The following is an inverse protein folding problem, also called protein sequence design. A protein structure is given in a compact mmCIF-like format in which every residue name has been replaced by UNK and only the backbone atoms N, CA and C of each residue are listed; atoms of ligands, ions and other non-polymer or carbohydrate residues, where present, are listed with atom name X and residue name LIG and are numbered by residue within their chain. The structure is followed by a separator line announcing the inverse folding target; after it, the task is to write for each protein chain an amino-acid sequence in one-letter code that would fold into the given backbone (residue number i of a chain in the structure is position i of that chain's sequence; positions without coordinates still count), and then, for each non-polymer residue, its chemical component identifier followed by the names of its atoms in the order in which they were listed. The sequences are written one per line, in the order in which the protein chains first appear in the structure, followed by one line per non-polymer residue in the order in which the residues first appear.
data_IF_799358165232
#
_entry.id   IF_799358165232
#
_cell.length_a   1.000
_cell.length_b   1.000
_cell.length_c   1.000
_cell.angle_alpha   90.00
_cell.angle_beta   90.00
_cell.angle_gamma   90.00
#
_symmetry.space_group_name_H-M   'P 1'
#
loop_
_entity.id
_entity.type
_entity.pdbx_description
1 polymer ?
#
# COMPACT_ATOMS: atom_id res chain seq x y z
N UNK A 1 -7.94 -11.24 -11.25
CA UNK A 1 -6.63 -11.47 -11.67
C UNK A 1 -6.65 -12.45 -13.22
N UNK A 2 -5.86 -12.89 -13.85
CA UNK A 2 -6.05 -13.13 -15.07
C UNK A 2 -6.24 -14.86 -15.04
N UNK A 3 -7.16 -15.57 -15.53
CA UNK A 3 -7.57 -17.20 -15.11
C UNK A 3 -6.18 -18.12 -14.56
N UNK A 4 -5.02 -17.77 -15.69
CA UNK A 4 -4.13 -19.04 -15.37
C UNK A 4 -2.75 -18.53 -14.87
N UNK A 5 -3.06 -17.27 -14.12
CA UNK A 5 -2.35 -16.63 -12.62
C UNK A 5 -3.16 -16.94 -11.24
N UNK A 6 -4.26 -16.83 -11.24
CA UNK A 6 -5.65 -17.40 -10.28
C UNK A 6 -5.28 -18.97 -10.01
N UNK A 7 -5.49 -19.32 -11.07
CA UNK A 7 -5.68 -21.14 -11.37
C UNK A 7 -3.73 -21.28 -9.96
N UNK A 8 -2.79 -20.70 -10.82
CA UNK A 8 -1.47 -20.80 -10.18
C UNK A 8 -1.54 -20.35 -8.54
N UNK A 9 -1.70 -19.45 -8.43
CA UNK A 9 -1.83 -19.29 -7.09
C UNK A 9 -3.04 -19.77 -6.27
N UNK A 10 -4.12 -20.37 -6.76
CA UNK A 10 -5.53 -21.52 -6.12
C UNK A 10 -4.51 -22.62 -5.72
N UNK A 11 -3.38 -22.86 -6.68
CA UNK A 11 -3.07 -24.71 -6.37
C UNK A 11 -1.71 -24.35 -5.36
N UNK A 12 -1.01 -23.02 -5.48
CA UNK A 12 0.08 -23.20 -4.54
C UNK A 12 -0.73 -22.85 -2.96
N UNK A 13 -1.30 -22.13 -2.96
CA UNK A 13 -2.22 -21.96 -1.63
C UNK A 13 -2.65 -23.51 -0.89
N UNK A 14 -3.00 -24.16 -2.07
CA UNK A 14 -3.43 -25.41 -1.38
C UNK A 14 -2.35 -26.43 -0.69
N UNK A 15 -1.00 -25.68 -1.46
CA UNK A 15 0.41 -26.36 -0.52
C UNK A 15 0.69 -26.51 1.02
N UNK A 16 1.02 -27.55 1.36
CA UNK A 16 0.89 -27.67 2.99
C UNK A 16 2.31 -27.23 3.57
N UNK A 17 3.28 -27.08 2.74
CA UNK A 17 4.46 -26.07 3.08
C UNK A 17 4.39 -25.11 3.57
N UNK A 18 3.13 -24.35 3.10
CA UNK A 18 2.91 -22.33 3.80
C UNK A 18 3.30 -22.59 5.20
N UNK A 19 4.22 -21.97 5.60
CA UNK A 19 4.34 -21.36 7.23
C UNK A 19 3.59 -20.47 7.28
N UNK A 20 2.34 -21.48 8.36
CA UNK A 20 1.09 -20.16 8.93
C UNK A 20 1.37 -19.74 10.33
N UNK A 21 1.25 -18.56 11.02
CA UNK A 21 2.11 -17.73 11.88
C UNK A 21 -0.05 -17.68 12.04
N UNK A 22 -0.64 -17.59 13.40
CA UNK A 22 -1.15 -17.89 14.22
C UNK A 22 -1.31 -16.16 14.42
N UNK A 23 -2.42 -15.37 14.38
CA UNK A 23 -2.03 -13.76 14.65
C UNK A 23 -3.45 -13.60 16.09
N UNK A 24 -2.86 -12.82 16.95
CA UNK A 24 -3.28 -12.78 18.38
C UNK A 24 -3.19 -11.03 18.79
N UNK A 25 -3.58 -11.08 20.19
CA UNK A 25 -4.06 -11.81 20.69
C UNK A 25 -5.56 -11.99 20.66
N UNK A 26 -6.40 -12.93 21.39
CA UNK A 26 -7.64 -13.72 21.41
C UNK A 26 -8.44 -12.24 21.57
N UNK A 27 -8.31 -11.00 22.40
CA UNK A 27 -9.26 -9.88 22.75
C UNK A 27 -9.18 -9.45 21.32
N UNK A 28 -8.43 -9.35 20.41
CA UNK A 28 -7.87 -8.56 19.05
C UNK A 28 -8.33 -9.21 18.16
N UNK A 29 -7.76 -10.54 17.65
CA UNK A 29 -7.90 -11.30 16.65
C UNK A 29 -7.64 -12.94 16.95
N UNK A 30 -8.47 -13.72 16.00
CA UNK A 30 -7.74 -14.83 16.15
C UNK A 30 -8.04 -15.34 13.83
N UNK A 31 -6.69 -15.30 13.61
CA UNK A 31 -6.47 -15.80 12.26
C UNK A 31 -5.08 -16.50 11.80
N UNK A 32 -4.82 -16.47 10.37
CA UNK A 32 -3.44 -17.11 10.54
C UNK A 32 -2.97 -16.19 9.41
N UNK A 33 -1.79 -15.86 9.73
CA UNK A 33 -1.06 -15.37 8.39
C UNK A 33 0.30 -16.08 7.20
N UNK A 34 0.13 -16.02 6.45
CA UNK A 34 1.35 -16.68 5.82
C UNK A 34 2.82 -16.08 6.00
N UNK A 35 3.91 -16.67 6.87
CA UNK A 35 5.10 -16.27 7.06
C UNK A 35 6.11 -15.76 6.13
N UNK A 36 6.16 -14.33 5.58
CA UNK A 36 7.17 -14.17 4.83
C UNK A 36 8.45 -13.91 5.63
N UNK A 37 9.32 -14.68 4.97
CA UNK A 37 10.53 -14.53 4.46
C UNK A 37 11.30 -13.38 4.28
N UNK A 38 10.93 -12.24 3.95
CA UNK A 38 11.29 -11.32 3.14
C UNK A 38 12.91 -10.65 3.89
N UNK A 39 13.96 -11.29 3.08
CA UNK A 39 15.29 -10.94 3.32
C UNK A 39 15.34 -9.35 2.72
N UNK A 40 14.15 -8.59 2.11
CA UNK A 40 14.51 -7.33 2.30
C UNK A 40 13.98 -6.33 3.15
N UNK A 41 13.47 -7.03 4.55
CA UNK A 41 13.22 -6.32 5.50
C UNK A 41 14.28 -6.22 6.12
N UNK A 42 15.04 -7.49 6.24
CA UNK A 42 16.67 -7.75 6.78
C UNK A 42 17.30 -6.55 6.31
N UNK A 43 17.55 -6.51 4.30
CA UNK A 43 18.40 -5.44 4.19
C UNK A 43 17.90 -4.13 4.18
N UNK A 44 16.54 -3.57 4.51
CA UNK A 44 16.31 -2.39 4.64
C UNK A 44 16.76 -1.69 5.82
N UNK A 45 16.61 -2.81 7.20
CA UNK A 45 17.08 -2.80 8.56
C UNK A 45 18.35 -2.32 8.78
N UNK A 46 19.02 -3.16 7.58
CA UNK A 46 20.67 -3.17 7.48
C UNK A 46 21.06 -2.11 6.83
N UNK A 47 20.23 -1.79 6.24
CA UNK A 47 20.60 -0.28 5.18
C UNK A 47 20.26 0.91 6.06
N UNK A 48 19.54 1.16 6.91
CA UNK A 48 18.96 2.49 8.24
C UNK A 48 20.46 2.09 9.09
N UNK A 49 21.30 1.04 8.96
CA UNK A 49 22.17 0.60 10.09
C UNK A 49 23.52 1.48 9.61
N UNK A 50 23.76 2.22 8.30
CA UNK A 50 25.17 2.59 8.04
C UNK A 50 25.24 4.28 8.22
N UNK A 51 24.62 5.06 8.76
CA UNK A 51 24.99 6.16 9.28
C UNK A 51 24.27 6.43 10.48
N UNK A 52 25.72 6.19 11.40
CA UNK A 52 25.62 7.52 12.24
C UNK A 52 27.41 7.62 12.81
N UNK A 53 28.28 8.58 12.25
CA UNK A 53 29.31 8.78 12.43
C UNK A 53 29.99 9.15 13.69
N UNK A 54 28.72 9.39 14.44
CA UNK A 54 28.74 10.06 16.03
C UNK A 54 28.94 9.29 17.30
N UNK A 55 28.64 7.67 17.42
CA UNK A 55 28.73 7.37 18.27
C UNK A 55 27.93 7.41 19.34
N UNK A 56 26.43 7.56 19.51
CA UNK A 56 25.67 8.27 20.80
C UNK A 56 24.97 6.90 21.23
N UNK A 57 24.85 6.51 22.74
CA UNK A 57 24.63 5.73 23.36
C UNK A 57 23.11 5.18 22.80
N UNK A 58 22.11 6.45 22.54
CA UNK A 58 20.83 5.55 21.88
C UNK A 58 20.95 4.93 20.93
N UNK A 59 21.98 5.26 20.32
CA UNK A 59 22.13 4.13 18.87
C UNK A 59 22.42 2.39 18.95
N UNK A 60 23.57 2.21 20.44
CA UNK A 60 23.99 0.95 20.84
C UNK A 60 22.54 0.10 21.44
N UNK A 61 21.47 0.62 22.29
CA UNK A 61 20.13 0.03 23.00
C UNK A 61 18.95 -0.22 21.30
N UNK A 62 19.28 0.80 20.47
CA UNK A 62 18.66 0.44 19.05
C UNK A 62 19.52 -0.73 18.89
N UNK A 63 20.94 -1.02 18.56
CA UNK A 63 21.42 -2.31 18.12
C UNK A 63 21.15 -3.47 19.03
N UNK A 64 21.07 -3.23 20.50
CA UNK A 64 20.95 -4.31 21.12
C UNK A 64 19.29 -5.12 20.99
N UNK A 65 18.36 -4.24 21.01
CA UNK A 65 16.73 -4.67 20.25
C UNK A 65 16.85 -5.29 19.38
N UNK A 66 17.38 -4.56 18.52
CA UNK A 66 16.85 -5.14 16.74
C UNK A 66 17.88 -6.37 16.33
N UNK A 67 19.32 -6.11 16.96
CA UNK A 67 20.15 -7.48 17.17
C UNK A 67 19.01 -8.74 17.28
N UNK A 68 18.61 -8.73 18.90
CA UNK A 68 17.74 -9.76 19.35
C UNK A 68 16.54 -10.11 18.94
N UNK A 69 16.01 -8.90 18.00
CA UNK A 69 14.78 -9.01 17.23
C UNK A 69 14.94 -9.84 16.16
N UNK A 70 16.26 -9.33 15.14
CA UNK A 70 16.97 -9.49 14.15
C UNK A 70 17.05 -11.39 14.16
N UNK A 71 17.93 -11.70 15.20
CA UNK A 71 18.59 -13.03 15.80
C UNK A 71 17.45 -14.21 15.89
N UNK A 72 16.31 -13.68 16.90
CA UNK A 72 15.44 -14.25 16.66
C UNK A 72 14.43 -14.83 15.29
N UNK A 73 14.59 -13.41 14.61
CA UNK A 73 13.68 -13.63 12.91
C UNK A 73 14.58 -14.48 12.66
N UNK A 74 16.19 -14.69 12.55
CA UNK A 74 16.77 -15.27 11.40
C UNK A 74 17.27 -16.58 12.12
N UNK A 75 16.98 -17.08 13.18
CA UNK A 75 17.52 -18.76 13.62
C UNK A 75 15.63 -19.30 13.54
N UNK A 76 14.68 -18.35 13.03
CA UNK A 76 13.52 -18.81 13.13
C UNK A 76 13.17 -19.13 11.61
N UNK A 77 14.08 -18.03 10.32
CA UNK A 77 13.97 -18.62 8.81
C UNK A 77 14.40 -19.96 8.49
N UNK A 78 14.97 -20.60 9.16
CA UNK A 78 15.77 -21.79 8.71
C UNK A 78 14.69 -23.14 7.67
N UNK A 79 13.91 -22.98 7.50
CA UNK A 79 13.50 -24.11 6.87
C UNK A 79 12.05 -23.40 6.04
N UNK A 80 11.71 -22.67 5.92
CA UNK A 80 10.41 -22.88 4.83
C UNK A 80 10.38 -21.48 4.26
N UNK A 81 10.43 -21.55 3.04
CA UNK A 81 9.90 -19.79 2.26
C UNK A 81 8.56 -20.24 1.35
N UNK A 82 7.79 -18.98 1.41
CA UNK A 82 6.58 -18.96 0.58
C UNK A 82 6.80 -19.21 -0.76
N UNK A 83 5.92 -20.43 -1.58
CA UNK A 83 5.88 -20.32 -2.81
C UNK A 83 5.79 -19.14 -3.47
N UNK A 84 6.77 -19.58 -4.81
CA UNK A 84 7.47 -17.72 -5.51
C UNK A 84 6.12 -17.47 -5.88
N UNK A 85 4.85 -18.11 -6.56
CA UNK A 85 3.94 -17.60 -7.21
C UNK A 85 3.31 -16.60 -6.07
N UNK A 86 3.19 -16.97 -5.16
CA UNK A 86 2.02 -16.00 -3.80
C UNK A 86 3.38 -14.98 -3.44
N UNK A 87 4.68 -14.81 -3.37
CA UNK A 87 5.48 -14.13 -3.30
C UNK A 87 5.59 -13.12 -4.42
N UNK A 88 5.68 -13.18 -5.73
CA UNK A 88 5.03 -12.64 -6.63
C UNK A 88 3.71 -11.64 -6.82
N UNK A 89 2.60 -12.42 -6.28
CA UNK A 89 1.42 -11.68 -5.74
C UNK A 89 1.75 -10.72 -4.92
N UNK A 90 2.23 -10.87 -3.82
CA UNK A 90 2.82 -10.09 -2.62
C UNK A 90 3.30 -8.54 -3.33
N UNK A 91 4.34 -9.15 -4.36
CA UNK A 91 5.58 -7.96 -5.00
C UNK A 91 5.02 -7.20 -5.61
N UNK A 92 3.91 -7.79 -7.16
CA UNK A 92 2.76 -6.93 -7.29
C UNK A 92 2.28 -5.65 -6.90
N UNK A 93 1.72 -6.37 -6.04
CA UNK A 93 0.19 -5.67 -4.82
C UNK A 93 0.73 -4.38 -4.31
N UNK A 94 2.62 -4.66 -3.83
CA UNK A 94 3.45 -3.47 -3.53
C UNK A 94 4.55 -2.72 -4.61
N UNK A 95 3.92 -3.30 -5.79
CA UNK A 95 4.70 -2.93 -7.02
C UNK A 95 4.20 -1.09 -7.22
N UNK A 96 5.00 -0.33 -7.52
CA UNK A 96 5.16 0.91 -8.48
C UNK A 96 3.64 1.34 -9.10
N UNK A 97 3.41 0.19 -9.88
CA UNK A 97 2.81 0.09 -10.70
C UNK A 97 0.95 -0.13 -10.06
N UNK A 98 1.16 -0.74 -9.35
CA UNK A 98 -0.46 -0.99 -8.70
C UNK A 98 -0.54 0.24 -7.74
N UNK A 99 0.45 1.10 -7.21
CA UNK A 99 0.19 2.05 -6.51
C UNK A 99 -0.49 3.56 -8.06
N UNK A 100 -0.20 3.32 -9.27
CA UNK A 100 -0.68 4.26 -9.90
C UNK A 100 -1.87 3.60 -10.52
N UNK A 101 -2.44 2.76 -10.28
CA UNK A 101 -2.95 2.10 -10.90
C UNK A 101 -4.46 2.09 -9.93
N UNK A 102 -4.36 2.08 -8.65
CA UNK A 102 -4.68 2.21 -7.76
C UNK A 102 -5.01 3.76 -7.72
N UNK A 103 -4.13 4.76 -7.33
CA UNK A 103 -4.73 6.26 -7.99
C UNK A 103 -5.57 6.53 -8.84
N UNK A 104 -5.53 5.69 -9.94
CA UNK A 104 -6.02 6.09 -11.05
C UNK A 104 -7.79 5.33 -11.14
N UNK A 105 -7.85 4.41 -10.15
CA UNK A 105 -9.37 4.02 -9.95
C UNK A 105 -9.98 4.81 -9.15
N UNK A 106 -9.35 5.13 -8.10
CA UNK A 106 -10.37 5.73 -6.65
C UNK A 106 -9.59 7.40 -6.48
N UNK A 107 -8.70 7.85 -7.79
CA UNK A 107 -8.51 9.43 -7.20
C UNK A 107 -7.63 10.00 -6.27
N UNK A 108 -6.84 8.88 -5.44
CA UNK A 108 -5.86 9.11 -4.74
C UNK A 108 -4.87 9.74 -4.89
N UNK A 109 -3.88 9.92 -4.14
CA UNK A 109 -2.81 10.59 -4.80
C UNK A 109 -1.80 9.18 -4.16
N UNK A 110 -1.52 8.29 -4.37
CA UNK A 110 -0.92 6.99 -3.82
C UNK A 110 0.37 7.20 -4.54
N UNK A 111 0.59 7.63 -6.20
CA UNK A 111 1.78 7.93 -6.98
C UNK A 111 1.81 9.28 -7.50
N UNK A 112 3.17 9.52 -8.07
CA UNK A 112 3.38 11.26 -7.86
C UNK A 112 2.91 11.27 -9.69
N UNK A 113 2.86 10.53 -10.30
CA UNK A 113 2.33 10.59 -11.40
C UNK A 113 0.46 10.48 -11.81
N UNK A 114 0.24 10.27 -10.66
CA UNK A 114 -1.24 10.72 -10.63
C UNK A 114 -1.67 11.91 -10.27
N UNK A 115 -0.97 12.35 -9.09
CA UNK A 115 -0.56 14.15 -8.88
C UNK A 115 -0.70 14.65 -9.99
N UNK A 116 -1.79 15.08 -10.52
CA UNK A 116 -1.95 16.55 -11.00
C UNK A 116 -1.66 17.61 -10.31
N UNK A 117 -1.17 18.66 -11.33
CA UNK A 117 -0.66 19.88 -10.05
C UNK A 117 -2.62 20.28 -10.61
N UNK A 118 -3.60 19.95 -9.76
CA UNK A 118 -4.85 20.68 -9.87
C UNK A 118 -4.84 22.44 -9.13
N UNK A 119 -4.52 22.82 -10.52
CA UNK A 119 -4.73 24.59 -10.51
C UNK A 119 -5.86 25.02 -9.49
N UNK A 120 -4.80 25.75 -8.19
CA UNK A 120 -5.80 26.28 -7.55
C UNK A 120 -7.19 26.99 -8.84
N UNK A 121 -8.14 27.00 -8.29
CA UNK A 121 -9.82 27.90 -8.84
C UNK A 121 -10.15 28.63 -8.12
N UNK A 122 -9.12 29.89 -9.07
CA UNK A 122 -9.27 31.23 -8.83
C UNK A 122 -10.56 31.05 -9.72
N UNK A 123 -11.71 31.36 -9.50
CA UNK A 123 -13.13 31.63 -10.04
C UNK A 123 -12.68 33.11 -10.75
N UNK A 124 -12.68 32.80 -11.91
CA UNK A 124 -12.65 33.82 -13.11
C UNK A 124 -14.30 33.84 -13.93
N UNK A 125 -15.43 33.95 -13.76
CA UNK A 125 -16.38 34.07 -14.96
C UNK A 125 -15.84 33.81 -16.02
N UNK A 126 -16.84 33.26 -16.80
CA UNK A 126 -16.68 33.19 -18.21
C UNK A 126 -18.38 33.92 -18.89
N UNK A 127 -17.13 35.86 -18.76
CA UNK A 127 -18.26 36.04 -19.49
C UNK A 127 -18.15 35.69 -21.29
N UNK A 128 -19.25 34.84 -21.86
CA UNK A 128 -19.17 34.95 -23.12
C UNK A 128 -19.35 36.60 -24.13
N UNK A 129 -18.74 36.12 -25.29
CA UNK A 129 -18.36 37.31 -25.89
C UNK A 129 -19.62 37.58 -27.14
N UNK A 130 -19.69 39.08 -27.19
CA UNK A 130 -20.80 39.03 -28.69
C UNK A 130 -20.41 39.23 -30.10
N UNK A 131 -20.67 38.84 -30.71
CA UNK A 131 -20.22 39.12 -32.43
C UNK A 131 -20.26 40.00 -32.66
N UNK A 132 -19.70 40.80 -33.66
CA UNK A 132 -20.16 41.48 -34.91
C UNK A 132 -18.67 41.84 -35.74
N UNK A 133 -18.70 41.75 -36.96
CA UNK A 133 -18.29 42.54 -38.18
C UNK A 133 -17.19 43.66 -37.45
N UNK A 134 -16.35 43.67 -39.02
CA UNK A 134 -15.52 45.03 -39.15
C UNK A 134 -14.52 44.81 -39.82
N UNK A 135 -14.54 45.33 -41.20
CA UNK A 135 -13.51 45.59 -42.29
C UNK A 135 -11.76 46.32 -41.47
N UNK A 136 -10.96 45.94 -42.57
CA UNK A 136 -9.38 47.22 -42.39
C UNK A 136 -8.17 46.57 -42.89
N UNK A 137 -7.98 46.67 -43.91
CA UNK A 137 -6.23 46.65 -44.19
C UNK A 137 -5.54 47.37 -43.54
N UNK A 138 -4.28 46.73 -43.52
CA UNK A 138 -2.95 47.29 -43.93
C UNK A 138 -1.40 46.76 -43.08
N UNK A 139 -0.63 46.60 -43.94
CA UNK A 139 0.65 46.98 -43.73
C UNK A 139 1.84 46.95 -41.98
N UNK A 140 2.60 46.83 -41.98
CA UNK A 140 3.84 46.73 -41.19
C UNK A 140 4.88 46.00 -41.40
N UNK A 141 6.06 46.33 -42.13
CA UNK A 141 7.41 45.34 -41.55
C UNK A 141 7.57 45.75 -40.24
N UNK A 142 8.98 45.00 -39.67
CA UNK A 142 10.28 45.08 -39.35
C UNK A 142 10.92 44.01 -38.36
N UNK A 143 11.55 43.42 -39.61
CA UNK A 143 13.07 43.08 -38.66
C UNK A 143 13.64 43.93 -38.31
N UNK A 144 14.70 43.86 -37.38
CA UNK A 144 15.96 42.89 -37.50
C UNK A 144 16.94 42.94 -36.09
N UNK A 145 17.70 41.69 -36.30
CA UNK A 145 18.40 41.11 -35.37
C UNK A 145 19.45 41.58 -33.68
N UNK A 146 19.40 40.19 -33.50
CA UNK A 146 20.90 39.68 -32.82
C UNK A 146 22.07 40.49 -32.73
N UNK A 147 22.38 40.26 -31.37
CA UNK A 147 23.89 40.24 -31.04
C UNK A 147 24.48 39.21 -30.13
N UNK A 148 25.45 38.77 -30.74
CA UNK A 148 26.28 37.44 -30.45
C UNK A 148 27.39 38.51 -30.02
N UNK A 149 28.32 37.94 -28.78
CA UNK A 149 29.87 38.14 -28.34
C UNK A 149 29.66 37.51 -26.94
N UNK A 150 31.05 37.09 -26.31
CA UNK A 150 32.18 36.42 -26.60
C UNK A 150 32.76 36.00 -25.43
N UNK A 151 33.24 34.83 -25.73
CA UNK A 151 34.37 34.00 -24.43
C UNK A 151 35.71 35.13 -24.70
N UNK A 152 35.62 34.92 -23.22
CA UNK A 152 37.15 35.22 -22.72
C UNK A 152 37.74 34.45 -21.25
N UNK A 153 38.77 33.66 -21.79
CA UNK A 153 39.14 32.78 -20.28
C UNK A 153 39.66 34.09 -19.10
N UNK A 154 39.63 33.52 -18.04
CA UNK A 154 41.10 32.44 -17.33
C UNK A 154 40.80 31.90 -15.77
N UNK A 155 41.84 31.25 -15.73
CA UNK A 155 42.00 30.98 -13.84
C UNK A 155 42.24 30.84 -13.32
N UNK A 156 41.67 30.86 -12.15
CA UNK A 156 42.35 30.93 -10.53
C UNK A 156 41.83 29.56 -9.85
N UNK A 157 43.20 28.90 -8.61
CA UNK A 157 42.87 28.27 -7.90
C UNK A 157 42.85 28.69 -6.94
N UNK A 158 41.55 28.35 -6.26
CA UNK A 158 40.98 28.50 -5.06
C UNK A 158 39.99 27.84 -4.37
N UNK A 159 41.35 27.22 -3.24
CA UNK A 159 40.14 26.30 -2.00
C UNK A 159 39.10 26.75 -0.84
N UNK A 160 38.42 26.03 -0.49
CA UNK A 160 37.39 25.88 0.68
C UNK A 160 35.62 26.02 0.32
N UNK A 161 35.56 25.03 0.43
CA UNK A 161 33.84 24.85 1.17
C UNK A 161 32.43 24.52 0.14
N UNK A 162 32.82 23.26 0.23
CA UNK A 162 31.36 22.29 -0.67
C UNK A 162 30.21 22.54 0.58
N UNK A 163 29.71 23.97 0.11
CA UNK A 163 28.14 23.81 0.78
C UNK A 163 27.49 23.27 -0.15
N UNK A 164 27.11 21.51 0.22
CA UNK A 164 25.85 20.69 -0.69
C UNK A 164 24.68 21.14 -0.13
N UNK A 165 24.50 22.43 -1.23
CA UNK A 165 22.90 22.47 -0.80
C UNK A 165 22.15 20.52 -0.85
N UNK A 166 20.80 20.07 -0.25
CA UNK A 166 20.40 19.37 -0.70
C UNK A 166 19.38 19.81 -1.67
N UNK A 167 19.94 19.00 -2.37
CA UNK A 167 19.09 18.97 -3.74
C UNK A 167 17.86 18.07 -3.07
N UNK A 168 16.67 18.88 -2.93
CA UNK A 168 14.98 18.17 -2.64
C UNK A 168 14.75 17.75 -3.85
N UNK A 169 14.93 16.75 -4.21
CA UNK A 169 13.94 15.94 -5.03
C UNK A 169 12.93 15.10 -4.24
N UNK A 170 11.97 16.32 -4.24
CA UNK A 170 10.87 16.62 -3.32
C UNK A 170 9.37 15.53 -3.62
N UNK A 171 10.14 14.67 -4.58
CA UNK A 171 9.08 13.63 -5.61
C UNK A 171 9.13 12.34 -5.47
N UNK A 172 9.71 12.22 -4.40
CA UNK A 172 8.85 11.17 -3.05
C UNK A 172 8.11 10.69 -3.29
N UNK A 173 6.95 9.92 -3.69
CA UNK A 173 5.53 10.04 -3.03
C UNK A 173 5.87 9.12 -1.30
N UNK A 174 5.54 9.55 -0.42
CA UNK A 174 5.19 9.24 0.56
C UNK A 174 4.46 7.96 0.96
N UNK A 175 3.70 7.30 -0.07
CA UNK A 175 2.81 6.36 -0.55
C UNK A 175 3.29 5.18 0.48
N UNK A 176 2.59 4.70 1.46
CA UNK A 176 3.29 3.15 1.95
C UNK A 176 1.58 2.67 1.84
N UNK A 177 2.58 0.99 1.76
CA UNK A 177 1.42 0.18 2.15
C UNK A 177 1.73 -1.21 2.61
N UNK A 178 1.27 -1.51 3.49
CA UNK A 178 1.05 -2.48 4.82
C UNK A 178 0.07 -4.22 3.90
N UNK A 179 1.04 -5.32 3.58
CA UNK A 179 -0.01 -6.23 3.34
C UNK A 179 0.44 -7.47 4.35
N UNK A 180 -0.75 -8.50 3.80
CA UNK A 180 -0.34 -9.96 4.35
C UNK A 180 -1.26 -11.09 3.58
N UNK A 181 -0.65 -11.94 3.11
CA UNK A 181 -1.69 -13.19 3.02
C UNK A 181 -1.86 -13.68 4.22
N UNK A 182 -3.06 -14.02 4.37
CA UNK A 182 -4.39 -14.10 5.36
C UNK A 182 -5.15 -15.79 5.21
N UNK A 183 -5.28 -16.75 5.76
CA UNK A 183 -6.28 -17.90 5.93
C UNK A 183 -6.68 -17.56 7.19
N UNK A 184 -8.38 -17.90 6.13
CA UNK A 184 -9.73 -17.62 7.23
C UNK A 184 -9.88 -19.27 7.42
N UNK A 185 -10.08 -19.74 8.42
CA UNK A 185 -11.03 -21.06 8.50
C UNK A 185 -11.99 -20.84 9.97
N UNK A 186 -12.42 -21.94 10.04
CA UNK A 186 -13.30 -22.25 11.60
C UNK A 186 -12.64 -21.54 12.90
N UNK A 187 -13.83 -20.96 13.24
CA UNK A 187 -12.84 -20.00 14.93
C UNK A 187 -12.14 -18.64 14.44
N UNK A 188 -12.11 -18.53 13.01
CA UNK A 188 -11.16 -17.35 12.96
C UNK A 188 -11.83 -15.69 12.64
N UNK A 189 -11.27 -14.89 13.04
CA UNK A 189 -12.23 -13.29 13.24
C UNK A 189 -11.20 -12.27 13.33
N UNK A 190 -11.45 -11.00 13.57
CA UNK A 190 -11.36 -9.85 14.59
C UNK A 190 -11.74 -8.75 14.99
N UNK A 191 -11.76 -8.15 15.76
CA UNK A 191 -12.29 -7.44 16.69
C UNK A 191 -12.12 -6.02 16.97
N UNK A 192 -13.21 -5.11 17.15
CA UNK A 192 -13.00 -4.19 17.20
C UNK A 192 -12.41 -3.75 18.68
N UNK A 193 -11.57 -2.63 18.64
CA UNK A 193 -11.00 -2.78 20.06
C UNK A 193 -10.24 -1.15 20.30
N UNK A 194 -10.29 -0.12 21.54
CA UNK A 194 -10.02 0.80 21.11
C UNK A 194 -8.73 1.41 21.09
N UNK A 195 -7.57 0.60 21.37
CA UNK A 195 -6.48 0.94 20.69
C UNK A 195 -5.83 0.37 19.39
N UNK A 196 -7.01 0.64 18.23
CA UNK A 196 -7.04 0.58 17.24
C UNK A 196 -6.45 1.64 16.52
N UNK A 197 -4.77 1.90 16.73
CA UNK A 197 -4.34 3.66 16.28
C UNK A 197 -4.53 3.16 14.41
N UNK A 198 -4.79 1.83 13.73
CA UNK A 198 -5.04 1.92 12.09
C UNK A 198 -6.54 2.63 11.65
N UNK A 199 -7.08 2.73 12.80
CA UNK A 199 -9.12 3.04 12.64
C UNK A 199 -8.33 4.64 12.73
N UNK A 200 -7.75 5.67 12.58
CA UNK A 200 -6.89 6.79 12.73
C UNK A 200 -6.69 7.75 12.00
N UNK A 201 -6.19 6.48 10.84
CA UNK A 201 -5.40 7.18 9.76
C UNK A 201 -6.61 6.80 8.46
N UNK A 202 -6.48 7.80 7.37
CA UNK A 202 -7.15 7.31 5.95
C UNK A 202 -6.86 6.66 5.06
N UNK A 203 -6.99 5.71 4.93
CA UNK A 203 -6.79 4.84 4.01
C UNK A 203 -7.53 3.83 3.27
N UNK A 204 -6.73 2.61 2.52
CA UNK A 204 -7.51 2.39 0.90
C UNK A 204 -7.45 0.72 1.36
N UNK A 205 -8.20 -0.12 2.11
CA UNK A 205 -8.26 -1.20 1.94
C UNK A 205 -8.50 -1.84 0.66
N UNK A 206 -7.77 -3.16 0.29
CA UNK A 206 -7.54 -3.78 -0.71
C UNK A 206 -7.51 -5.58 -0.43
N UNK A 207 -8.30 -6.04 -0.60
CA UNK A 207 -8.75 -7.55 -0.13
C UNK A 207 -9.18 -8.08 -1.88
N UNK A 208 -8.20 -8.97 -1.92
CA UNK A 208 -8.53 -10.35 -3.46
C UNK A 208 -8.20 -11.43 -2.48
N UNK A 209 -9.95 -12.54 -2.61
CA UNK A 209 -10.08 -12.94 -2.24
C UNK A 209 -9.44 -14.66 -3.34
N UNK A 210 -9.51 -15.54 -2.47
CA UNK A 210 -9.05 -16.98 -3.15
C UNK A 210 -9.48 -18.06 -2.61
N UNK A 211 -10.03 -19.48 -3.62
CA UNK A 211 -10.68 -20.46 -2.66
C UNK A 211 -11.98 -20.38 -1.76
N UNK A 212 -12.65 -19.29 -2.35
CA UNK A 212 -14.16 -19.00 -1.49
C UNK A 212 -15.20 -19.17 -2.26
N UNK A 213 -15.15 -20.39 -3.03
CA UNK A 213 -16.25 -20.93 -4.08
C UNK A 213 -17.58 -21.73 -3.16
N UNK A 214 -18.59 -20.96 -3.22
CA UNK A 214 -19.79 -21.69 -2.36
C UNK A 214 -19.58 -21.23 -1.14
N UNK A 215 -18.63 -20.27 -0.36
CA UNK A 215 -18.88 -19.69 0.43
C UNK A 215 -20.35 -18.74 0.57
N UNK A 216 -20.78 -19.28 1.91
CA UNK A 216 -22.33 -18.76 2.02
C UNK A 216 -21.98 -16.98 3.30
N UNK A 217 -22.72 -16.51 2.99
CA UNK A 217 -22.88 -14.62 4.09
C UNK A 217 -22.90 -15.52 5.56
N UNK A 218 -23.66 -16.70 6.01
CA UNK A 218 -24.19 -17.48 6.89
C UNK A 218 -22.62 -17.74 7.84
N UNK A 219 -22.08 -18.49 7.05
CA UNK A 219 -20.47 -18.94 7.50
C UNK A 219 -19.98 -18.17 8.57
N UNK A 220 -19.90 -16.39 8.13
CA UNK A 220 -18.92 -15.63 8.62
C UNK A 220 -17.85 -15.14 7.50
N UNK A 221 -17.02 -14.79 8.54
CA UNK A 221 -15.56 -14.47 7.38
C UNK A 221 -15.60 -13.36 6.84
N UNK A 222 -16.92 -12.26 6.22
CA UNK A 222 -17.20 -11.48 5.32
C UNK A 222 -16.23 -9.88 6.38
N UNK A 223 -15.90 -9.28 5.60
CA UNK A 223 -15.36 -7.89 6.37
C UNK A 223 -16.64 -6.67 6.40
N UNK A 224 -16.44 -6.62 7.42
CA UNK A 224 -17.97 -5.43 8.09
C UNK A 224 -17.28 -4.13 8.38
N UNK A 225 -17.73 -3.17 8.07
CA UNK A 225 -17.64 -1.44 7.67
C UNK A 225 -18.43 -0.77 8.82
N UNK A 226 -17.63 -0.59 9.58
CA UNK A 226 -19.16 0.39 10.74
C UNK A 226 -19.16 1.68 10.91
N UNK A 227 -19.69 2.78 11.49
CA UNK A 227 -19.39 4.15 11.29
C UNK A 227 -19.06 4.38 13.29
N UNK A 228 -18.01 5.08 13.26
CA UNK A 228 -17.14 4.93 14.84
C UNK A 228 -18.22 5.77 15.29
N UNK A 229 -18.16 4.75 17.14
CA UNK A 229 -19.61 5.35 17.82
C UNK A 229 -21.18 5.12 17.65
N UNK A 230 -21.40 4.86 16.57
CA UNK A 230 -22.48 4.36 16.44
C UNK A 230 -22.82 3.20 15.80
N UNK A 231 -24.64 2.54 15.78
CA UNK A 231 -24.66 0.99 15.50
C UNK A 231 -24.79 0.71 14.02
N UNK A 232 -24.65 1.57 13.30
CA UNK A 232 -24.70 1.85 11.64
C UNK A 232 -23.79 1.12 11.17
N UNK A 233 -24.22 -0.14 10.39
CA UNK A 233 -23.76 -0.95 9.02
C UNK A 233 -23.65 -0.01 8.08
N UNK A 234 -22.12 0.52 7.16
CA UNK A 234 -22.19 0.93 6.40
C UNK A 234 -21.89 0.10 4.84
N UNK A 235 -20.84 -0.75 5.26
CA UNK A 235 -20.88 -1.69 4.28
C UNK A 235 -20.30 -3.26 4.57
N UNK A 236 -20.92 -4.41 4.33
CA UNK A 236 -20.09 -5.77 4.36
C UNK A 236 -19.72 -6.21 2.68
N UNK A 237 -18.11 -6.76 2.49
CA UNK A 237 -18.30 -7.13 2.02
C UNK A 237 -17.40 -8.75 2.07
N UNK A 238 -18.55 -9.37 1.07
CA UNK A 238 -18.31 -11.13 1.36
C UNK A 238 -17.32 -11.60 0.52
N UNK A 239 -16.70 -12.70 1.08
CA UNK A 239 -15.62 -13.58 0.27
C UNK A 239 -16.13 -13.89 -0.69
N UNK A 240 -15.24 -13.38 -1.87
CA UNK A 240 -15.53 -14.01 -3.80
C UNK A 240 -14.92 -14.46 -4.29
N UNK A 241 -14.12 -15.58 -5.34
CA UNK A 241 -13.22 -16.29 -5.66
C UNK A 241 -12.90 -14.65 -6.93
N UNK A 242 -11.57 -14.89 -6.91
CA UNK A 242 -10.68 -13.95 -7.82
C UNK A 242 -11.41 -11.96 -8.23
N UNK A 243 -12.08 -11.55 -7.20
CA UNK A 243 -12.58 -10.97 -6.39
C UNK A 243 -11.39 -9.52 -5.88
N UNK A 244 -11.16 -8.54 -6.45
CA UNK A 244 -10.30 -7.13 -5.71
C UNK A 244 -12.05 -6.60 -5.38
N UNK A 245 -11.52 -6.24 -3.64
CA UNK A 245 -12.16 -5.33 -3.00
C UNK A 245 -11.79 -3.78 -2.88
N UNK A 246 -11.80 -2.96 -3.15
CA UNK A 246 -11.53 -1.83 -2.80
C UNK A 246 -12.36 -0.96 -1.82
N UNK A 247 -11.74 -0.62 -0.51
CA UNK A 247 -13.00 0.51 0.62
C UNK A 247 -12.18 1.47 0.69
N UNK A 248 -12.52 2.68 0.76
CA UNK A 248 -11.72 3.67 0.90
C UNK A 248 -12.21 4.13 2.59
N UNK A 249 -11.36 4.18 3.78
CA UNK A 249 -11.74 4.60 5.16
C UNK A 249 -11.64 5.71 5.62
N UNK A 250 -12.40 6.60 6.26
CA UNK A 250 -11.85 7.63 6.97
C UNK A 250 -11.53 6.95 8.28
N UNK A 251 -11.32 8.14 9.42
CA UNK A 251 -11.10 8.52 10.20
C UNK A 251 -12.13 7.91 11.65
N UNK A 252 -13.44 8.00 10.62
CA UNK A 252 -14.52 7.22 11.95
C UNK A 252 -15.32 6.55 11.12
N UNK A 253 -14.13 5.39 10.44
CA UNK A 253 -14.81 4.02 9.63
C UNK A 253 -13.79 2.94 10.71
N UNK A 254 -15.28 2.16 11.13
CA UNK A 254 -13.84 0.91 11.51
C UNK A 254 -14.47 -0.40 10.92
N UNK A 255 -13.57 -1.27 11.19
CA UNK A 255 -13.47 -2.35 10.26
C UNK A 255 -13.40 -3.72 11.34
N UNK A 256 -14.07 -4.60 10.98
CA UNK A 256 -13.92 -6.08 11.39
C UNK A 256 -13.95 -7.59 10.83
N UNK A 257 -13.68 -8.72 10.85
CA UNK A 257 -14.51 -9.66 10.04
C UNK A 257 -14.83 -10.94 10.54
N UNK A 258 -15.98 -10.77 10.93
CA UNK A 258 -17.36 -11.78 11.51
C UNK A 258 -16.21 -12.97 11.44
N UNK A 259 -16.65 -13.83 13.31
CA UNK A 259 -16.43 -15.03 13.03
C UNK A 259 -16.81 -15.99 12.14
N UNK A 260 -16.01 -16.58 11.80
CA UNK A 260 -16.48 -17.83 11.07
C UNK A 260 -17.05 -19.37 11.76
N UNK A 261 -17.78 -19.43 11.93
CA UNK A 261 -18.98 -20.44 12.75
C UNK A 261 -18.70 -21.53 12.26
N UNK A 262 -19.38 -22.46 12.85
CA UNK A 262 -19.30 -24.01 12.59
C UNK A 262 -20.15 -24.40 11.50
N UNK A 263 -20.96 -23.35 10.89
CA UNK A 263 -22.14 -23.82 9.91
C UNK A 263 -21.10 -24.12 8.56
N UNK A 264 -19.66 -23.69 8.24
CA UNK A 264 -19.14 -23.91 7.59
C UNK A 264 -18.46 -24.99 7.51
N UNK A 265 -18.71 -26.35 8.21
CA UNK A 265 -18.63 -27.91 8.43
C UNK A 265 -19.39 -28.34 6.92
N UNK A 266 -20.66 -27.62 7.23
CA UNK A 266 -21.51 -28.26 6.16
C UNK A 266 -21.23 -28.41 4.84
N UNK A 267 -19.80 -27.56 4.26
CA UNK A 267 -18.96 -27.24 3.39
C UNK A 267 -18.12 -28.18 2.98
N UNK A 268 -17.45 -28.18 3.59
CA UNK A 268 -16.28 -29.20 4.03
C UNK A 268 -15.65 -29.38 5.53
N UNK A 269 -15.43 -30.01 6.26
CA UNK A 269 -14.41 -30.37 7.20
C UNK A 269 -12.90 -29.29 7.62
N UNK A 270 -12.47 -29.22 6.25
CA UNK A 270 -11.07 -28.02 6.07
C UNK A 270 -11.25 -26.89 5.24
N UNK A 271 -12.56 -26.50 5.38
CA UNK A 271 -13.05 -24.97 4.79
C UNK A 271 -12.10 -24.10 4.80
N UNK A 272 -11.19 -23.57 4.23
CA UNK A 272 -10.93 -22.54 4.50
C UNK A 272 -10.60 -21.77 3.21
N UNK A 273 -10.66 -20.23 3.65
CA UNK A 273 -10.25 -20.03 2.33
C UNK A 273 -9.29 -18.43 2.61
N UNK A 274 -8.82 -17.94 1.93
CA UNK A 274 -7.49 -16.91 1.59
C UNK A 274 -8.07 -15.37 0.99
N UNK A 275 -6.95 -14.76 1.48
CA UNK A 275 -6.70 -12.51 0.93
C UNK A 275 -5.48 -12.62 0.78
N UNK A 276 -5.46 -12.07 -0.24
CA UNK A 276 -4.26 -10.63 -0.26
C UNK A 276 -4.63 -9.29 0.71
N UNK A 277 -4.66 -9.67 1.89
CA UNK A 277 -5.22 -8.42 2.85
C UNK A 277 -3.76 -6.78 2.26
N UNK A 278 -4.62 -6.28 1.49
CA UNK A 278 -3.68 -4.93 1.72
C UNK A 278 -4.20 -3.71 1.91
N UNK A 279 -3.28 -2.61 2.62
CA UNK A 279 -3.82 -1.27 3.05
C UNK A 279 -2.79 -0.21 2.90
N UNK A 280 -3.11 0.53 1.79
CA UNK A 280 -2.51 1.74 1.31
C UNK A 280 -2.80 2.60 1.95
N UNK A 281 -1.92 4.06 2.19
CA UNK A 281 -1.79 4.89 2.71
C UNK A 281 -0.88 6.30 1.86
N UNK A 282 -1.76 7.26 1.62
CA UNK A 282 -0.87 8.18 0.69
C UNK A 282 -0.21 8.78 1.79
#
# INVERSE_FOLDING_TARGET
MLEDKYDAVCKALKDRNIAWQKRGPPNKRNYEKAREVSFHFLSQCMGLYRLCPCGCRNYEKAREVSFHFLSQNYEKAGEVSLPSVLSQCLSLLQSEAMFLILSSLTGLTLHPLAAQPSTSSSDTEIVLPPGNSGEGSSTGRNKPKTKRRKLSSDCDAGDGDCHMSPDTDSNQSSARCRLELRRWSHGSYTLLHDTDTEACELALDAMFFCLCKGWQAEYGGHTTYIAKGEDEELLTVSPADNSLALVYRDKETLRFVKHVNHMIKNMSPDATFYDFSAVYFE
#
